data_IF_897573355253
#
_entry.id   IF_897573355253
#
_cell.length_a   1.000
_cell.length_b   1.000
_cell.length_c   1.000
_cell.angle_alpha   90.00
_cell.angle_beta   90.00
_cell.angle_gamma   90.00
#
_symmetry.space_group_name_H-M   'P 1'
#
loop_
_entity.id
_entity.type
_entity.pdbx_description
1 polymer ?
#
# COMPACT_ATOMS: atom_id res chain seq x y z
N UNK A 1 22.49 -13.80 -88.94
CA UNK A 1 23.90 -13.75 -87.70
C UNK A 1 22.89 -12.56 -86.56
N UNK A 2 21.95 -12.96 -85.81
CA UNK A 2 21.34 -12.57 -84.75
C UNK A 2 21.64 -12.33 -84.07
N UNK A 3 21.91 -11.01 -82.82
CA UNK A 3 22.45 -10.74 -81.32
C UNK A 3 20.98 -10.57 -81.13
N UNK A 4 20.99 -11.43 -79.47
CA UNK A 4 19.70 -10.99 -79.08
C UNK A 4 20.21 -9.95 -78.23
N UNK A 5 19.74 -9.15 -77.84
CA UNK A 5 19.96 -8.36 -76.47
C UNK A 5 18.54 -8.75 -75.37
N UNK A 6 19.35 -8.65 -74.29
CA UNK A 6 18.53 -8.72 -72.99
C UNK A 6 18.36 -7.41 -72.17
N UNK A 7 17.08 -7.21 -72.16
CA UNK A 7 16.97 -5.79 -71.51
C UNK A 7 16.51 -5.56 -70.16
N UNK A 8 17.08 -5.15 -69.11
CA UNK A 8 17.12 -5.22 -67.82
C UNK A 8 16.42 -3.73 -67.13
N UNK A 9 14.84 -3.82 -67.17
CA UNK A 9 13.72 -3.38 -67.07
C UNK A 9 13.06 -3.39 -65.40
N UNK A 10 14.07 -3.48 -64.67
CA UNK A 10 13.51 -2.42 -62.99
C UNK A 10 13.71 -0.87 -63.07
N UNK A 11 11.94 -0.82 -63.30
CA UNK A 11 11.60 0.36 -63.24
C UNK A 11 12.19 1.19 -62.73
N UNK A 12 12.13 2.73 -62.71
CA UNK A 12 12.83 3.69 -61.86
C UNK A 12 11.71 3.77 -61.01
N UNK A 13 10.81 3.37 -61.38
CA UNK A 13 9.58 3.94 -60.49
C UNK A 13 9.22 3.30 -59.06
N UNK A 14 9.58 1.56 -59.08
CA UNK A 14 9.63 1.17 -57.94
C UNK A 14 10.58 1.07 -57.08
N UNK A 15 12.29 1.54 -57.25
CA UNK A 15 13.03 2.24 -56.03
C UNK A 15 12.68 3.47 -55.91
N UNK A 16 12.26 4.29 -56.59
CA UNK A 16 11.28 5.95 -55.74
C UNK A 16 10.47 5.13 -54.71
N UNK A 17 9.57 4.44 -54.92
CA UNK A 17 8.77 3.91 -53.69
C UNK A 17 9.00 3.55 -52.68
N UNK A 18 10.12 2.31 -53.15
CA UNK A 18 10.98 2.05 -51.79
C UNK A 18 11.52 2.86 -51.03
N UNK A 19 12.23 3.99 -51.67
CA UNK A 19 12.84 4.68 -50.41
C UNK A 19 11.78 6.06 -50.10
N UNK A 20 10.56 6.28 -50.44
CA UNK A 20 9.82 6.83 -49.87
C UNK A 20 9.19 5.96 -48.52
N UNK A 21 9.20 4.32 -49.12
CA UNK A 21 8.21 3.81 -47.97
C UNK A 21 9.55 3.80 -47.02
N UNK A 22 11.17 3.97 -47.21
CA UNK A 22 11.86 4.20 -45.86
C UNK A 22 11.96 5.16 -44.92
N UNK A 23 11.51 6.27 -45.75
CA UNK A 23 11.93 7.60 -45.17
C UNK A 23 10.57 7.98 -44.89
N UNK A 24 9.56 6.89 -44.69
CA UNK A 24 8.59 7.25 -43.78
C UNK A 24 8.73 6.53 -42.42
N UNK A 25 8.95 5.16 -42.83
CA UNK A 25 9.47 4.49 -41.75
C UNK A 25 10.63 5.14 -40.44
N UNK A 26 11.48 5.85 -41.12
CA UNK A 26 12.35 6.51 -40.30
C UNK A 26 11.72 7.51 -39.72
N UNK A 27 10.67 8.77 -40.28
CA UNK A 27 10.00 9.61 -39.56
C UNK A 27 8.94 9.37 -38.77
N UNK A 28 8.37 8.03 -38.86
CA UNK A 28 7.37 7.30 -37.95
C UNK A 28 8.41 6.98 -36.64
N UNK A 29 9.40 6.30 -36.78
CA UNK A 29 10.38 6.10 -35.72
C UNK A 29 10.06 7.12 -34.65
N UNK A 30 11.26 8.10 -35.18
CA UNK A 30 11.16 9.39 -34.93
C UNK A 30 10.25 10.08 -34.08
N UNK A 31 9.12 10.30 -34.81
CA UNK A 31 7.92 10.63 -34.06
C UNK A 31 7.28 10.00 -32.95
N UNK A 32 7.41 8.52 -33.14
CA UNK A 32 7.42 7.62 -32.07
C UNK A 32 8.20 8.19 -30.48
N UNK A 33 9.16 8.30 -31.03
CA UNK A 33 10.33 8.48 -29.94
C UNK A 33 10.32 9.94 -29.55
N UNK A 34 9.44 11.40 -29.76
CA UNK A 34 9.35 12.16 -29.31
C UNK A 34 7.60 12.14 -28.78
N UNK A 35 6.78 11.43 -29.08
CA UNK A 35 5.87 11.44 -28.10
C UNK A 35 5.86 10.83 -26.95
N UNK A 36 6.56 9.62 -26.59
CA UNK A 36 7.16 9.00 -25.45
C UNK A 36 7.91 9.52 -24.75
N UNK A 37 8.26 11.02 -24.67
CA UNK A 37 9.12 11.45 -24.10
C UNK A 37 10.50 10.89 -23.45
N UNK A 38 11.48 9.84 -24.66
CA UNK A 38 11.89 9.19 -24.09
C UNK A 38 13.22 10.01 -24.30
N UNK A 39 13.83 10.51 -23.56
CA UNK A 39 15.53 11.15 -23.52
C UNK A 39 16.68 10.09 -23.63
N UNK A 40 17.12 9.96 -24.57
CA UNK A 40 18.10 9.21 -24.38
C UNK A 40 19.22 9.65 -23.85
N UNK A 41 19.43 9.01 -22.62
CA UNK A 41 20.63 9.55 -21.60
C UNK A 41 21.70 8.89 -21.88
N UNK A 42 23.26 9.79 -22.63
CA UNK A 42 24.09 9.03 -23.16
C UNK A 42 24.66 8.85 -21.81
N UNK A 43 24.91 7.81 -21.22
CA UNK A 43 25.79 7.65 -20.28
C UNK A 43 27.28 7.08 -20.57
N UNK A 44 28.20 8.07 -19.39
CA UNK A 44 29.69 7.84 -20.19
C UNK A 44 30.46 6.93 -19.37
N UNK A 45 29.74 5.95 -18.53
CA UNK A 45 30.59 4.77 -17.87
C UNK A 45 28.94 3.83 -17.04
N UNK A 46 29.80 2.67 -17.38
CA UNK A 46 29.15 1.93 -16.69
C UNK A 46 28.21 2.04 -15.05
N UNK A 47 29.28 3.07 -14.21
CA UNK A 47 29.02 3.04 -12.96
C UNK A 47 27.66 4.51 -13.19
N UNK A 48 27.83 5.37 -14.38
CA UNK A 48 26.36 6.53 -13.87
C UNK A 48 25.29 5.55 -14.50
N UNK A 49 25.35 4.91 -15.34
CA UNK A 49 23.94 3.61 -15.91
C UNK A 49 23.51 3.08 -14.79
N UNK A 50 24.34 2.49 -13.82
CA UNK A 50 23.67 1.57 -12.19
C UNK A 50 23.74 2.75 -11.63
N UNK A 51 24.15 3.69 -11.19
CA UNK A 51 23.82 4.80 -10.30
C UNK A 51 22.14 5.54 -10.71
N UNK A 52 22.17 5.57 -12.31
CA UNK A 52 20.80 5.93 -12.75
C UNK A 52 19.44 5.07 -12.66
N UNK A 53 19.91 3.87 -12.59
CA UNK A 53 18.71 2.29 -12.51
C UNK A 53 18.22 2.68 -11.17
N UNK A 54 19.69 2.75 -9.89
CA UNK A 54 19.51 2.55 -8.84
C UNK A 54 18.79 3.91 -8.64
N UNK A 55 18.92 5.03 -9.00
CA UNK A 55 17.87 6.38 -8.57
C UNK A 55 16.71 6.16 -9.07
N UNK A 56 16.60 5.54 -10.24
CA UNK A 56 15.13 5.67 -11.02
C UNK A 56 14.23 4.60 -10.46
N UNK A 57 14.65 3.51 -9.90
CA UNK A 57 14.34 2.32 -9.54
C UNK A 57 13.83 2.85 -7.94
N UNK A 58 14.82 3.91 -7.04
CA UNK A 58 13.98 4.28 -5.62
C UNK A 58 12.92 5.68 -6.18
N UNK A 59 13.64 6.18 -7.04
CA UNK A 59 12.23 7.29 -6.88
C UNK A 59 11.01 6.62 -7.70
N UNK A 60 11.04 5.82 -8.67
CA UNK A 60 10.12 5.27 -9.12
C UNK A 60 8.74 4.66 -7.52
N UNK A 61 9.61 3.80 -7.19
CA UNK A 61 9.75 3.08 -5.37
C UNK A 61 9.13 4.13 -4.56
N UNK A 62 9.55 5.21 -4.59
CA UNK A 62 9.01 6.19 -3.50
C UNK A 62 7.75 7.25 -4.02
N UNK A 63 7.88 7.67 -5.56
CA UNK A 63 6.71 8.27 -5.90
C UNK A 63 5.20 7.93 -6.47
N UNK A 64 5.38 6.73 -6.33
CA UNK A 64 4.22 5.70 -7.34
C UNK A 64 3.68 4.66 -6.62
N UNK A 65 4.09 4.76 -5.08
CA UNK A 65 3.75 4.41 -4.21
C UNK A 65 2.82 5.63 -3.34
N UNK A 66 2.20 6.62 -4.28
CA UNK A 66 0.87 7.27 -3.13
C UNK A 66 0.32 5.82 -2.71
N UNK A 67 0.35 6.09 -1.16
CA UNK A 67 -0.42 5.83 -0.09
C UNK A 67 -1.30 6.18 0.24
N UNK A 68 -1.98 6.01 -0.95
CA UNK A 68 -3.63 6.22 -0.72
C UNK A 68 -4.03 5.91 0.53
N UNK A 69 -4.19 6.21 1.46
CA UNK A 69 -4.68 6.61 3.10
C UNK A 69 -6.34 5.87 2.56
N UNK A 70 -6.70 5.85 1.92
CA UNK A 70 -7.79 4.93 1.23
C UNK A 70 -8.10 3.84 2.26
N UNK A 71 -7.98 3.51 3.86
CA UNK A 71 -8.26 2.61 4.28
C UNK A 71 -8.92 1.84 3.81
N UNK A 72 -8.47 0.44 3.47
CA UNK A 72 -8.76 -0.69 2.91
C UNK A 72 -10.17 -1.09 3.55
N UNK A 73 -11.67 -1.04 2.96
CA UNK A 73 -12.56 -2.05 3.78
C UNK A 73 -12.19 -2.67 4.62
N UNK A 74 -11.66 -3.60 3.94
CA UNK A 74 -11.20 -5.11 4.93
C UNK A 74 -10.21 -4.52 6.18
N UNK A 75 -9.67 -3.48 6.64
CA UNK A 75 -8.76 -3.18 7.34
C UNK A 75 -10.02 -2.87 8.38
N UNK A 76 -10.59 -1.58 7.95
CA UNK A 76 -11.89 -1.53 8.57
C UNK A 76 -12.89 -2.23 9.42
N UNK A 77 -13.11 -3.09 8.35
CA UNK A 77 -14.32 -4.65 9.04
C UNK A 77 -13.41 -4.98 10.30
N UNK A 78 -11.82 -5.33 9.72
CA UNK A 78 -11.10 -5.91 10.92
C UNK A 78 -11.09 -4.99 12.35
N UNK A 79 -10.92 -4.03 11.72
CA UNK A 79 -10.31 -2.75 13.18
C UNK A 79 -12.40 -2.92 13.97
N UNK A 80 -13.25 -3.00 13.58
CA UNK A 80 -14.45 -2.58 14.00
C UNK A 80 -14.83 -4.05 14.54
N UNK A 81 -14.28 -4.82 13.92
CA UNK A 81 -14.75 -6.86 14.87
C UNK A 81 -13.46 -6.55 15.77
N UNK A 82 -12.39 -6.28 15.90
CA UNK A 82 -11.49 -5.81 16.95
C UNK A 82 -11.83 -5.43 17.94
N UNK A 83 -12.00 -3.77 17.56
CA UNK A 83 -12.66 -3.24 18.52
C UNK A 83 -14.39 -3.25 19.39
N UNK A 84 -15.35 -4.42 18.73
CA UNK A 84 -16.34 -5.14 19.58
C UNK A 84 -15.40 -6.24 20.19
N UNK A 85 -14.21 -6.65 19.98
CA UNK A 85 -14.18 -7.87 21.49
C UNK A 85 -13.63 -7.05 22.34
N UNK A 86 -14.43 -8.22 23.60
CA UNK A 86 -13.79 -7.76 25.04
C UNK A 86 -13.01 -8.01 25.67
N UNK A 87 -11.30 -7.59 24.50
CA UNK A 87 -10.42 -7.40 25.35
C UNK A 87 -9.79 -6.44 26.44
N UNK A 88 -9.32 -7.08 26.98
CA UNK A 88 -8.63 -5.83 28.33
C UNK A 88 -7.17 -5.03 28.03
N UNK A 89 -7.99 -4.10 28.06
CA UNK A 89 -6.46 -2.98 27.47
C UNK A 89 -6.13 -2.49 28.90
N UNK A 90 -4.83 -2.48 29.08
CA UNK A 90 -4.27 -1.37 29.85
C UNK A 90 -3.39 -0.25 29.33
N UNK A 91 -4.17 1.22 29.40
CA UNK A 91 -3.80 2.55 29.37
C UNK A 91 -2.79 2.92 30.62
N UNK A 92 -1.97 3.56 29.86
CA UNK A 92 -1.22 4.48 30.83
C UNK A 92 -0.83 6.02 29.81
N UNK A 93 -1.58 6.59 30.55
CA UNK A 93 -1.70 8.44 30.20
C UNK A 93 -0.24 8.87 30.82
N UNK A 94 0.12 9.58 29.92
CA UNK A 94 1.08 10.97 30.54
C UNK A 94 0.95 12.11 29.36
N UNK A 95 1.16 13.04 30.13
CA UNK A 95 0.57 14.66 29.98
C UNK A 95 0.01 15.23 28.27
N UNK A 96 0.98 14.59 27.51
CA UNK A 96 1.10 14.19 26.16
C UNK A 96 0.51 13.32 25.21
N UNK A 97 1.06 12.22 25.54
CA UNK A 97 0.79 11.00 25.23
C UNK A 97 0.05 9.45 26.16
N UNK A 98 -0.64 8.46 25.00
CA UNK A 98 -1.35 7.79 26.10
C UNK A 98 -0.74 6.21 25.20
N UNK A 99 -0.22 5.45 26.23
CA UNK A 99 -0.07 4.26 25.90
C UNK A 99 -0.50 3.04 25.66
N UNK A 100 -1.47 2.68 25.31
CA UNK A 100 -2.27 1.02 25.36
C UNK A 100 -1.46 0.11 24.94
N UNK A 101 -2.14 -1.23 26.16
CA UNK A 101 -0.93 -2.01 25.84
C UNK A 101 -2.12 -3.13 26.00
N UNK A 102 -2.18 -4.07 24.72
CA UNK A 102 -3.03 -5.27 23.79
C UNK A 102 -2.65 -6.21 23.95
N UNK A 103 -3.56 -7.11 24.91
CA UNK A 103 -3.06 -9.10 24.25
C UNK A 103 -2.85 -9.05 22.74
N UNK A 104 -1.36 -9.70 22.49
CA UNK A 104 -1.84 -10.37 21.16
C UNK A 104 -2.75 -11.56 20.83
N UNK A 105 -2.83 -11.92 20.03
CA UNK A 105 -3.08 -13.62 19.70
C UNK A 105 -4.50 -13.74 20.22
N UNK A 106 -5.42 -14.25 20.16
CA UNK A 106 -7.31 -14.65 20.62
C UNK A 106 -7.25 -14.25 22.13
N UNK A 107 -5.92 -13.99 23.00
CA UNK A 107 -6.70 -14.07 24.03
C UNK A 107 -6.91 -12.71 24.74
N UNK A 108 -7.67 -12.79 25.60
CA UNK A 108 -8.68 -11.81 25.91
C UNK A 108 -8.14 -10.46 27.24
N UNK A 109 -6.98 -11.01 28.04
CA UNK A 109 -6.53 -10.51 28.82
C UNK A 109 -4.99 -11.26 29.11
N UNK A 110 -3.88 -9.97 29.51
CA UNK A 110 -3.08 -10.45 30.26
C UNK A 110 -2.83 -10.21 31.49
N UNK A 111 -2.11 -11.16 32.59
CA UNK A 111 -1.56 -10.34 33.94
C UNK A 111 -0.55 -9.20 34.07
N UNK A 112 -1.44 -8.62 35.01
CA UNK A 112 -0.37 -7.12 35.54
C UNK A 112 1.36 -8.00 35.86
N UNK A 113 1.55 -8.41 35.95
CA UNK A 113 2.93 -9.76 35.94
C UNK A 113 3.51 -9.81 34.57
N UNK A 114 2.90 -9.61 33.42
CA UNK A 114 3.47 -10.03 32.43
C UNK A 114 3.61 -8.83 31.54
N UNK A 115 2.83 -7.72 32.11
CA UNK A 115 2.96 -6.33 31.47
C UNK A 115 4.29 -5.68 32.13
N UNK A 116 4.50 -5.88 33.66
CA UNK A 116 5.44 -5.64 33.96
C UNK A 116 6.68 -6.19 33.86
N UNK A 117 6.90 -7.45 33.00
CA UNK A 117 7.89 -8.63 32.69
C UNK A 117 8.40 -7.68 30.88
N UNK A 118 7.05 -7.42 30.49
CA UNK A 118 7.33 -6.68 28.98
C UNK A 118 8.01 -5.40 29.37
N UNK A 119 7.74 -4.98 30.26
CA UNK A 119 8.42 -3.21 30.52
C UNK A 119 10.10 -3.46 30.65
N UNK A 120 10.46 -4.58 31.66
CA UNK A 120 11.25 -4.57 32.31
C UNK A 120 12.13 -5.37 31.32
N UNK A 121 11.94 -5.67 29.95
CA UNK A 121 12.16 -7.03 29.10
C UNK A 121 13.95 -6.30 28.35
N UNK A 122 14.66 -7.11 28.26
CA UNK A 122 15.88 -7.10 27.89
C UNK A 122 15.86 -8.42 26.85
N UNK A 123 16.04 -7.92 25.62
CA UNK A 123 16.27 -9.39 24.35
C UNK A 123 17.77 -10.00 24.86
N UNK A 124 18.30 -10.90 25.65
CA UNK A 124 19.16 -11.86 24.86
C UNK A 124 19.17 -13.16 24.80
N UNK A 125 18.39 -13.55 23.94
CA UNK A 125 17.44 -15.03 23.70
C UNK A 125 16.53 -14.80 22.13
N UNK A 126 16.58 -15.41 21.43
CA UNK A 126 15.36 -15.09 20.42
C UNK A 126 14.01 -15.53 20.75
N UNK A 127 14.17 -16.56 21.89
CA UNK A 127 12.49 -17.29 22.34
C UNK A 127 12.10 -15.92 23.13
N UNK A 128 13.21 -14.96 23.85
CA UNK A 128 12.83 -13.59 24.41
C UNK A 128 12.39 -12.69 24.02
N UNK A 129 12.44 -12.46 22.94
CA UNK A 129 12.40 -11.49 21.97
C UNK A 129 10.95 -12.21 21.52
N UNK A 130 10.68 -13.07 21.01
CA UNK A 130 9.96 -13.57 19.79
C UNK A 130 8.36 -13.25 21.53
N UNK A 131 8.49 -13.86 22.59
CA UNK A 131 7.48 -13.27 23.79
C UNK A 131 7.38 -11.78 23.86
N UNK A 132 7.83 -11.01 23.42
CA UNK A 132 7.65 -9.79 23.38
C UNK A 132 6.38 -9.41 22.27
N UNK A 133 6.16 -10.32 21.41
CA UNK A 133 4.87 -9.91 20.18
C UNK A 133 3.63 -10.53 20.99
N UNK A 134 3.79 -10.65 22.31
CA UNK A 134 2.04 -11.74 22.90
C UNK A 134 1.72 -10.16 23.43
N UNK A 135 2.35 -8.87 23.34
CA UNK A 135 1.92 -7.76 23.65
C UNK A 135 1.64 -6.59 22.28
N UNK A 136 1.06 -6.12 22.21
CA UNK A 136 1.38 -4.78 21.08
C UNK A 136 1.19 -3.93 22.01
N UNK A 137 1.70 -3.08 22.18
CA UNK A 137 1.92 -1.21 22.12
C UNK A 137 1.22 -0.36 21.34
N UNK A 138 0.14 0.53 21.56
CA UNK A 138 0.08 1.41 20.43
C UNK A 138 0.11 2.51 21.21
N UNK A 139 0.90 3.61 20.62
CA UNK A 139 0.93 5.19 21.79
C UNK A 139 -0.03 5.85 20.72
N UNK A 140 -0.74 6.60 21.24
CA UNK A 140 -1.27 7.84 20.74
C UNK A 140 -1.36 8.93 21.80
N UNK A 141 -1.16 9.95 20.40
CA UNK A 141 -1.90 11.61 20.76
C UNK A 141 -3.13 11.33 21.98
N UNK A 142 -2.92 12.54 22.85
CA UNK A 142 -4.31 12.98 23.37
C UNK A 142 -5.66 13.28 22.58
N UNK A 143 -5.06 13.61 21.04
CA UNK A 143 -5.36 15.05 20.01
C UNK A 143 -6.21 13.85 19.20
N UNK A 144 -7.30 14.52 18.70
CA UNK A 144 -7.88 13.66 17.76
C UNK A 144 -7.72 13.13 16.49
N UNK A 145 -6.23 13.41 16.52
CA UNK A 145 -5.18 12.92 15.52
C UNK A 145 -4.44 11.34 15.47
N UNK A 146 -5.39 10.51 15.75
CA UNK A 146 -5.45 8.88 16.10
C UNK A 146 -4.22 8.38 14.52
N UNK A 147 -4.32 9.32 13.46
CA UNK A 147 -3.32 8.58 12.31
C UNK A 147 -2.37 8.95 12.56
N UNK A 148 -1.53 9.42 13.65
CA UNK A 148 -0.08 9.85 13.73
C UNK A 148 0.47 8.95 14.71
N UNK A 149 -0.83 7.18 15.30
CA UNK A 149 -0.31 7.12 16.64
C UNK A 149 0.59 5.95 15.92
N UNK A 150 1.30 5.51 16.89
CA UNK A 150 2.44 4.27 16.35
C UNK A 150 2.05 2.92 17.40
N UNK A 151 2.43 2.01 16.65
CA UNK A 151 2.01 0.42 17.08
C UNK A 151 3.11 -0.54 16.57
N UNK A 152 3.53 -1.65 17.16
CA UNK A 152 4.78 -2.59 17.38
C UNK A 152 4.23 -3.23 16.66
N UNK A 153 2.97 -4.02 16.13
CA UNK A 153 2.86 -4.68 16.05
C UNK A 153 3.16 -5.11 14.12
N UNK A 154 3.30 -6.47 13.45
CA UNK A 154 3.95 -6.62 12.50
C UNK A 154 3.26 -5.93 11.12
N UNK A 155 1.55 -5.79 11.10
CA UNK A 155 1.05 -5.22 9.92
C UNK A 155 1.31 -3.81 10.39
N UNK A 156 1.55 -3.13 10.92
CA UNK A 156 1.93 -1.74 11.35
C UNK A 156 3.05 -1.44 10.79
N UNK A 157 4.39 -2.20 11.69
CA UNK A 157 5.83 -2.20 10.73
C UNK A 157 5.68 -2.35 8.99
N UNK A 158 4.55 -3.18 8.71
CA UNK A 158 5.07 -3.03 7.03
C UNK A 158 3.99 -2.04 6.39
N UNK A 159 2.66 -1.59 6.85
CA UNK A 159 1.99 -0.83 6.28
C UNK A 159 2.38 0.81 7.04
N UNK A 160 2.38 1.34 7.57
CA UNK A 160 2.26 2.10 8.94
C UNK A 160 1.03 2.12 9.41
N UNK A 161 0.00 1.56 9.35
CA UNK A 161 -1.13 1.48 9.72
C UNK A 161 -1.81 -0.19 10.27
N UNK A 162 -2.53 -0.14 10.77
CA UNK A 162 -3.36 -1.85 11.27
C UNK A 162 -4.56 -1.66 12.46
N UNK A 163 -5.03 -2.66 12.35
CA UNK A 163 -6.21 -2.99 13.06
C UNK A 163 -6.30 -2.81 14.51
N UNK A 164 -5.11 -2.28 14.51
CA UNK A 164 -4.97 -1.78 16.21
C UNK A 164 -5.25 -0.79 16.29
N UNK A 165 -5.02 0.09 16.11
CA UNK A 165 -4.48 1.73 15.47
C UNK A 165 -6.37 2.13 15.28
N UNK A 166 -6.70 1.58 13.93
CA UNK A 166 -8.07 2.18 13.41
C UNK A 166 -8.98 1.45 14.62
N UNK A 167 -8.70 0.53 15.19
CA UNK A 167 -9.75 -0.44 16.14
C UNK A 167 -9.48 0.70 17.64
N UNK A 168 -8.50 1.28 18.07
CA UNK A 168 -8.54 1.76 18.81
C UNK A 168 -9.06 3.21 19.16
N UNK A 169 -9.14 3.73 17.51
CA UNK A 169 -9.91 5.29 17.52
C UNK A 169 -11.47 4.86 17.48
N UNK A 170 -11.72 3.73 17.12
CA UNK A 170 -13.04 3.53 16.82
C UNK A 170 -13.71 3.31 18.32
N UNK A 171 -13.09 2.72 19.38
CA UNK A 171 -13.43 2.42 20.89
C UNK A 171 -13.73 3.50 21.47
N UNK A 172 -12.29 4.85 21.49
CA UNK A 172 -12.13 6.13 21.68
C UNK A 172 -13.27 7.20 21.31
N UNK A 173 -13.78 6.81 20.12
CA UNK A 173 -14.78 7.87 19.22
C UNK A 173 -14.38 8.73 18.61
N UNK A 174 -12.69 8.38 18.15
CA UNK A 174 -12.28 9.62 17.26
C UNK A 174 -12.55 9.20 16.28
N UNK A 175 -12.93 7.90 15.27
CA UNK A 175 -13.16 7.99 13.92
C UNK A 175 -14.85 7.27 13.82
N UNK A 176 -15.29 7.37 12.76
CA UNK A 176 -16.36 6.47 12.72
C UNK A 176 -16.07 5.37 11.75
N UNK A 177 -16.46 4.82 11.94
CA UNK A 177 -16.21 3.17 11.04
C UNK A 177 -16.96 3.59 9.91
N UNK A 178 -16.74 3.37 8.51
CA UNK A 178 -18.01 3.42 7.27
C UNK A 178 -19.06 1.95 7.57
N UNK A 179 -20.09 2.29 7.00
CA UNK A 179 -21.74 1.70 7.42
C UNK A 179 -21.20 0.28 6.42
N UNK A 180 -20.46 0.19 5.33
CA UNK A 180 -19.93 -1.23 4.96
C UNK A 180 -19.34 -2.23 5.77
N UNK A 181 -18.39 -1.49 6.83
CA UNK A 181 -17.53 -2.30 7.31
C UNK A 181 -18.29 -3.04 8.58
N UNK A 182 -19.32 -2.29 9.23
CA UNK A 182 -20.08 -2.60 10.34
C UNK A 182 -20.83 -4.05 9.50
N UNK A 183 -21.40 -3.48 8.50
CA UNK A 183 -22.16 -4.95 8.08
C UNK A 183 -21.81 -6.72 7.20
N UNK A 184 -20.32 -6.58 7.65
CA UNK A 184 -19.70 -8.09 7.32
C UNK A 184 -19.13 -8.89 8.26
N UNK A 185 -19.63 -9.79 8.67
CA UNK A 185 -19.20 -10.74 9.89
C UNK A 185 -18.04 -11.42 9.26
N UNK A 186 -16.52 -11.64 9.95
CA UNK A 186 -15.73 -12.70 9.60
C UNK A 186 -15.71 -13.89 8.68
N UNK A 187 -14.74 -14.16 7.47
CA UNK A 187 -14.87 -15.33 6.68
C UNK A 187 -15.93 -15.70 5.74
N UNK A 188 -17.22 -14.45 5.69
CA UNK A 188 -18.35 -14.36 4.77
C UNK A 188 -17.93 -13.30 3.18
N UNK A 189 -17.47 -14.00 2.58
CA UNK A 189 -17.65 -13.34 1.29
C UNK A 189 -19.30 -12.72 0.96
N UNK A 190 -18.83 -11.64 0.71
CA UNK A 190 -20.11 -10.47 0.46
C UNK A 190 -21.05 -11.23 -0.60
N UNK A 191 -21.99 -11.55 -0.06
CA UNK A 191 -22.95 -12.10 -1.70
C UNK A 191 -23.45 -11.48 -2.65
N UNK A 192 -22.84 -11.94 -3.68
CA UNK A 192 -22.37 -11.29 -5.25
C UNK A 192 -23.66 -10.37 -5.13
N UNK A 193 -23.38 -9.00 -5.97
CA UNK A 193 -24.79 -8.01 -5.66
C UNK A 193 -24.46 -6.94 -5.28
N UNK A 194 -24.99 -5.92 -5.78
CA UNK A 194 -25.23 -4.21 -5.37
C UNK A 194 -25.67 -4.28 -3.79
N UNK A 195 -24.78 -3.66 -3.16
CA UNK A 195 -25.39 -3.60 -1.77
C UNK A 195 -26.72 -3.04 -1.32
N UNK A 196 -27.71 -3.04 -0.56
CA UNK A 196 -29.19 -2.46 -0.45
C UNK A 196 -28.45 -1.26 -0.15
N UNK A 197 -29.69 -0.29 -0.90
CA UNK A 197 -29.57 1.24 -0.30
C UNK A 197 -30.08 1.25 0.69
N UNK A 198 -29.29 2.23 1.38
CA UNK A 198 -29.99 2.64 2.79
C UNK A 198 -31.01 2.95 2.99
N UNK A 199 -31.97 2.30 4.01
CA UNK A 199 -33.33 2.45 4.41
C UNK A 199 -33.84 4.21 4.35
N UNK A 200 -34.67 4.70 3.65
CA UNK A 200 -34.89 6.20 4.01
C UNK A 200 -35.46 6.21 6.19
N UNK A 201 -34.73 7.39 6.80
CA UNK A 201 -35.00 7.37 7.90
C UNK A 201 -36.40 7.35 8.13
N UNK A 202 -37.10 6.59 9.10
CA UNK A 202 -38.27 6.69 9.26
C UNK A 202 -38.47 7.93 10.18
N UNK A 203 -39.45 8.59 9.59
CA UNK A 203 -40.35 10.10 10.00
C UNK A 203 -41.57 9.39 10.18
N UNK A 204 -41.23 9.31 12.01
CA UNK A 204 -42.92 9.03 13.01
C UNK A 204 -43.41 10.49 12.59
N UNK A 205 -44.53 10.34 12.29
CA UNK A 205 -45.39 11.12 12.39
C UNK A 205 -46.27 11.43 13.75
#
# INVERSE_FOLDING_TARGET
>A
MEVAQYESDASDGEIIQEQRAVKEKKRRREKKKTKFGIKEKTFNNAGEVEASIKNEWTKHYTNHTQHVIGQSIVLWTSSYQWAKSNKNIVCISSDSTKIYYIPADDLQSFSQADLNRYKKQKFTTFNQFKKSFDIWCLEMENDSHWKTSKCNCPAFMKNFICKHVVGMSIRLKYCKPPAAAKTIPIGEKRKRGRPSKARPALLVK
#
